data_IF_222912481767
#
_entry.id   IF_222912481767
#
_cell.length_a   1.000
_cell.length_b   1.000
_cell.length_c   1.000
_cell.angle_alpha   90.00
_cell.angle_beta   90.00
_cell.angle_gamma   90.00
#
_symmetry.space_group_name_H-M   'P 1'
#
loop_
_entity.id
_entity.type
_entity.pdbx_description
1 polymer ?
#
# COMPACT_ATOMS: atom_id res chain seq x y z
N UNK A 1 2.51 6.19 -23.44
CA UNK A 1 1.89 5.29 -22.47
C UNK A 1 0.70 5.40 -22.89
N UNK A 2 0.21 3.82 -23.62
CA UNK A 2 -1.14 3.95 -23.97
C UNK A 2 -2.47 4.96 -22.99
N UNK A 3 -2.74 5.44 -23.67
CA UNK A 3 -4.08 6.31 -22.44
C UNK A 3 -4.18 7.65 -22.12
N UNK A 4 -2.99 7.83 -22.08
CA UNK A 4 -2.18 9.19 -20.77
C UNK A 4 -3.32 10.27 -21.32
N UNK A 5 -3.01 10.19 -22.40
CA UNK A 5 -3.50 11.81 -23.24
C UNK A 5 -5.28 11.75 -23.46
N UNK A 6 -5.53 10.26 -23.16
CA UNK A 6 -7.10 10.36 -23.42
C UNK A 6 -7.99 10.68 -21.93
N UNK A 7 -6.98 10.53 -20.89
CA UNK A 7 -7.75 10.06 -19.76
C UNK A 7 -7.25 11.54 -18.88
N UNK A 8 -6.12 12.25 -19.43
CA UNK A 8 -5.73 13.78 -18.51
C UNK A 8 -6.25 14.70 -20.05
N UNK A 9 -7.06 14.25 -20.62
CA UNK A 9 -7.45 15.97 -21.28
C UNK A 9 -8.26 16.39 -20.75
N UNK A 10 -8.20 17.77 -21.12
CA UNK A 10 -8.81 18.50 -19.56
C UNK A 10 -9.91 18.73 -19.67
N UNK A 11 -10.53 18.63 -21.64
CA UNK A 11 -12.00 19.03 -22.00
C UNK A 11 -12.76 17.96 -21.34
N UNK A 12 -12.05 16.75 -21.13
CA UNK A 12 -13.04 15.40 -20.62
C UNK A 12 -13.18 15.69 -19.07
N UNK A 13 -12.34 16.36 -18.35
CA UNK A 13 -12.30 16.24 -17.08
C UNK A 13 -13.40 17.29 -16.89
N UNK A 14 -13.17 18.70 -17.15
CA UNK A 14 -14.30 19.70 -17.18
C UNK A 14 -15.77 19.21 -17.15
N UNK A 15 -15.98 18.36 -18.57
CA UNK A 15 -17.67 18.08 -18.66
C UNK A 15 -18.08 16.95 -18.09
N UNK A 16 -16.76 16.02 -17.10
CA UNK A 16 -17.11 15.06 -16.14
C UNK A 16 -17.35 16.13 -14.69
N UNK A 17 -16.62 16.83 -14.54
CA UNK A 17 -17.15 17.61 -13.66
C UNK A 17 -17.87 18.46 -13.17
N UNK A 18 -18.76 18.70 -14.53
CA UNK A 18 -19.96 19.57 -14.65
C UNK A 18 -21.05 18.42 -14.54
N UNK A 19 -20.84 17.11 -14.90
CA UNK A 19 -21.85 16.41 -14.58
C UNK A 19 -21.65 15.54 -13.21
N UNK A 20 -20.44 15.50 -12.56
CA UNK A 20 -20.46 15.43 -11.03
C UNK A 20 -21.67 16.15 -10.30
N UNK A 21 -21.37 17.87 -10.68
CA UNK A 21 -22.05 19.09 -9.54
C UNK A 21 -23.24 19.20 -9.94
N UNK A 22 -23.52 18.38 -10.79
CA UNK A 22 -25.45 18.25 -11.52
C UNK A 22 -25.99 17.06 -10.81
N UNK A 23 -25.32 15.97 -10.68
CA UNK A 23 -25.76 15.10 -9.75
C UNK A 23 -25.43 15.01 -8.38
N UNK A 24 -24.54 15.87 -7.65
CA UNK A 24 -24.50 15.70 -6.52
C UNK A 24 -25.44 16.71 -5.71
N UNK A 25 -25.87 17.69 -6.65
CA UNK A 25 -27.28 18.16 -6.43
C UNK A 25 -28.61 17.48 -6.32
N UNK A 26 -28.38 16.57 -6.62
CA UNK A 26 -29.90 15.95 -6.64
C UNK A 26 -29.76 14.72 -5.33
N UNK A 27 -28.27 14.40 -4.78
CA UNK A 27 -28.40 13.36 -4.01
C UNK A 27 -28.41 14.04 -2.30
N UNK A 28 -28.56 13.50 -1.15
CA UNK A 28 -29.22 13.58 -0.07
C UNK A 28 -28.29 14.33 0.58
N UNK A 29 -27.01 14.16 -0.08
CA UNK A 29 -25.80 15.14 1.04
C UNK A 29 -25.56 16.43 0.97
N UNK A 30 -25.31 17.00 2.14
CA UNK A 30 -24.63 18.76 1.76
C UNK A 30 -23.57 18.92 2.73
N UNK A 31 -22.92 20.23 2.55
CA UNK A 31 -21.62 20.75 3.13
C UNK A 31 -21.42 19.99 4.61
N UNK A 32 -22.31 19.96 5.25
CA UNK A 32 -22.56 19.92 6.58
C UNK A 32 -22.59 18.38 6.63
N UNK A 33 -23.07 17.47 5.81
CA UNK A 33 -22.99 16.28 6.16
C UNK A 33 -23.07 15.66 4.41
N UNK A 34 -21.36 15.85 4.11
CA UNK A 34 -20.80 15.23 2.49
C UNK A 34 -20.92 13.86 2.61
N UNK A 35 -20.85 13.68 1.48
CA UNK A 35 -21.10 12.19 0.76
C UNK A 35 -19.23 11.86 1.04
N UNK A 36 -18.88 10.80 1.87
CA UNK A 36 -17.79 10.66 2.56
C UNK A 36 -17.36 9.29 1.94
N UNK A 37 -16.00 9.48 0.81
CA UNK A 37 -15.74 8.25 -0.46
C UNK A 37 -14.24 8.03 0.23
N UNK A 38 -14.13 7.35 0.63
CA UNK A 38 -12.93 6.99 0.99
C UNK A 38 -12.10 5.76 0.05
N UNK A 39 -10.88 6.40 -0.17
CA UNK A 39 -9.77 5.86 -0.96
C UNK A 39 -9.01 4.78 0.08
N UNK A 40 -8.33 3.68 -0.56
CA UNK A 40 -7.60 3.00 -0.03
C UNK A 40 -6.25 2.62 -0.72
N UNK A 41 -5.68 3.68 -1.17
CA UNK A 41 -4.93 3.27 -2.53
C UNK A 41 -4.08 4.76 -2.58
N UNK A 42 -2.30 4.64 -2.56
CA UNK A 42 -1.51 5.58 -2.37
C UNK A 42 -1.18 6.19 -3.95
N UNK A 43 -1.66 6.26 -4.59
CA UNK A 43 -1.63 6.40 -6.50
C UNK A 43 -2.88 7.28 -6.51
N UNK A 44 -3.95 6.87 -5.79
CA UNK A 44 -5.24 7.45 -5.85
C UNK A 44 -5.40 9.00 -5.20
N UNK A 45 -4.40 8.71 -3.75
CA UNK A 45 -4.02 10.02 -2.83
C UNK A 45 -3.29 10.93 -3.83
N UNK A 46 -2.12 10.26 -4.21
CA UNK A 46 -0.85 10.75 -5.31
C UNK A 46 -1.69 12.07 -6.08
N UNK A 47 -2.70 11.07 -6.80
CA UNK A 47 -3.69 12.00 -7.71
C UNK A 47 -4.45 12.64 -7.52
N UNK A 48 -5.23 12.43 -6.63
CA UNK A 48 -6.06 13.34 -5.89
C UNK A 48 -5.39 14.46 -5.80
N UNK A 49 -4.10 14.30 -4.71
CA UNK A 49 -3.30 16.22 -4.53
C UNK A 49 -3.15 16.42 -5.26
N UNK A 50 -2.27 15.39 -6.03
CA UNK A 50 -1.48 16.69 -7.44
C UNK A 50 -2.54 17.15 -8.07
N UNK A 51 -3.84 16.68 -8.48
CA UNK A 51 -4.44 17.41 -9.56
C UNK A 51 -5.50 18.01 -9.12
N UNK A 52 -5.77 18.31 -7.97
CA UNK A 52 -6.39 19.15 -6.98
C UNK A 52 -7.75 18.60 -6.88
N UNK A 53 -8.32 17.13 -7.13
CA UNK A 53 -9.80 16.57 -7.18
C UNK A 53 -10.44 17.08 -6.47
N UNK A 54 -9.94 17.40 -5.13
CA UNK A 54 -10.40 17.80 -3.68
C UNK A 54 -11.47 19.45 -3.55
N UNK A 55 -10.58 20.08 -4.91
CA UNK A 55 -10.74 21.34 -4.87
C UNK A 55 -11.99 21.60 -5.93
N UNK A 56 -12.31 20.62 -6.70
CA UNK A 56 -12.83 20.31 -8.32
C UNK A 56 -13.85 19.88 -8.17
N UNK A 57 -14.31 19.33 -6.85
CA UNK A 57 -15.60 18.51 -6.69
C UNK A 57 -16.69 19.49 -5.90
N UNK A 58 -17.78 18.92 -5.93
CA UNK A 58 -18.86 19.71 -4.87
C UNK A 58 -18.25 19.57 -3.29
N UNK A 59 -18.69 20.79 -3.05
CA UNK A 59 -18.50 20.92 -1.45
C UNK A 59 -19.44 19.52 -0.20
N UNK A 60 -20.08 19.07 -0.97
CA UNK A 60 -21.17 17.87 -0.50
C UNK A 60 -20.31 16.58 -0.68
N UNK A 61 -19.61 16.52 -1.16
CA UNK A 61 -18.61 15.51 -1.37
C UNK A 61 -17.41 15.61 -0.59
N UNK A 62 -16.66 14.26 -0.33
CA UNK A 62 -16.00 14.41 1.08
C UNK A 62 -14.49 13.15 0.58
N UNK A 63 -13.69 13.25 0.31
CA UNK A 63 -12.72 12.29 -0.21
C UNK A 63 -11.99 12.07 1.81
N UNK A 64 -12.12 10.54 2.01
CA UNK A 64 -11.58 10.58 3.39
C UNK A 64 -10.02 9.60 3.00
N UNK A 65 -8.72 9.55 3.06
CA UNK A 65 -7.67 8.92 3.25
C UNK A 65 -7.64 7.83 3.76
N UNK A 66 -7.48 6.42 3.58
CA UNK A 66 -7.40 5.07 4.00
C UNK A 66 -5.88 4.76 3.97
N UNK A 67 -6.11 3.24 4.60
CA UNK A 67 -4.99 2.59 4.79
C UNK A 67 -4.51 2.28 3.44
N UNK A 68 -4.39 2.83 2.49
CA UNK A 68 -3.60 2.94 1.04
C UNK A 68 -1.90 2.56 0.75
N UNK A 69 -1.47 2.98 2.06
CA UNK A 69 -0.23 2.71 1.99
C UNK A 69 0.57 1.73 2.91
N UNK A 70 1.10 0.67 2.66
CA UNK A 70 1.34 -0.94 3.25
C UNK A 70 2.70 -0.70 4.50
N UNK A 71 3.72 0.55 3.82
CA UNK A 71 4.66 1.08 4.41
C UNK A 71 3.94 2.11 5.87
N UNK A 72 2.99 3.50 5.30
CA UNK A 72 2.33 3.77 6.18
C UNK A 72 1.45 3.68 7.93
N UNK A 73 1.20 2.15 7.08
CA UNK A 73 0.26 1.52 8.55
C UNK A 73 1.15 0.51 8.88
N UNK A 74 2.47 0.34 8.93
CA UNK A 74 2.94 -0.75 9.25
C UNK A 74 3.57 0.17 10.91
N UNK A 75 3.21 -1.60 11.69
CA UNK A 75 3.62 -0.71 13.42
C UNK A 75 4.96 -0.36 13.73
N UNK A 76 4.96 0.21 14.06
CA UNK A 76 6.28 0.81 14.61
C UNK A 76 7.30 -0.52 15.14
N UNK A 77 6.64 -1.00 16.15
CA UNK A 77 7.45 -2.33 16.30
C UNK A 77 7.80 -3.69 15.59
N UNK A 78 7.18 -3.19 14.20
CA UNK A 78 7.74 -4.41 13.58
C UNK A 78 9.18 -3.35 12.68
N UNK A 79 9.13 -2.11 12.70
CA UNK A 79 10.69 -1.71 12.51
C UNK A 79 11.69 -2.20 13.05
N UNK A 80 11.33 -1.65 14.65
CA UNK A 80 12.34 -2.35 15.52
C UNK A 80 12.96 -3.76 15.55
N UNK A 81 11.87 -4.80 15.27
CA UNK A 81 12.05 -5.99 14.66
C UNK A 81 13.29 -6.21 13.38
N UNK A 82 12.70 -5.37 12.42
CA UNK A 82 13.57 -5.65 11.20
C UNK A 82 15.03 -5.14 11.85
N UNK A 83 15.35 -3.93 12.60
CA UNK A 83 16.55 -3.22 13.17
C UNK A 83 17.37 -4.36 13.82
N UNK A 84 16.80 -5.16 14.56
CA UNK A 84 17.13 -5.84 15.09
C UNK A 84 17.76 -7.05 14.38
N UNK A 85 17.36 -8.13 13.53
CA UNK A 85 17.47 -8.71 12.63
C UNK A 85 18.51 -8.63 11.75
N UNK A 86 18.38 -6.99 11.46
CA UNK A 86 19.10 -6.41 10.59
C UNK A 86 20.73 -6.28 11.26
N UNK A 87 20.58 -6.54 12.92
CA UNK A 87 22.03 -5.69 13.35
C UNK A 87 22.98 -7.10 13.60
N UNK A 88 22.54 -8.58 13.35
CA UNK A 88 22.95 -9.73 13.47
C UNK A 88 24.15 -9.39 12.53
N UNK A 89 25.47 -9.64 12.88
CA UNK A 89 26.54 -9.68 12.24
C UNK A 89 26.72 -10.52 10.41
N UNK A 90 25.94 -11.83 10.95
CA UNK A 90 25.65 -12.82 9.24
C UNK A 90 24.71 -12.52 8.70
N UNK A 91 23.57 -11.78 8.85
CA UNK A 91 22.36 -11.13 8.59
C UNK A 91 22.89 -9.90 7.18
N UNK A 92 22.29 -10.04 5.88
CA UNK A 92 22.24 -9.43 4.72
C UNK A 92 20.32 -8.99 4.70
N UNK A 93 19.99 -7.82 5.25
CA UNK A 93 18.98 -7.40 5.32
C UNK A 93 18.39 -7.24 3.65
N UNK A 94 17.63 -7.42 3.39
CA UNK A 94 16.80 -6.68 2.21
C UNK A 94 15.52 -6.17 2.37
N UNK A 95 15.11 -5.10 2.02
CA UNK A 95 13.89 -4.03 1.72
C UNK A 95 13.80 -3.45 0.60
N UNK A 96 12.70 -2.98 0.64
CA UNK A 96 12.09 -1.91 -0.09
C UNK A 96 13.19 -0.18 -0.10
N UNK A 97 13.34 0.68 -0.91
CA UNK A 97 13.66 2.03 -0.55
C UNK A 97 12.48 2.77 0.16
N UNK A 98 11.27 2.19 0.59
CA UNK A 98 10.23 3.13 1.04
C UNK A 98 10.67 2.64 2.28
N UNK A 99 10.70 1.61 2.97
CA UNK A 99 11.00 1.46 4.36
C UNK A 99 12.15 1.86 4.92
N UNK A 100 13.00 1.92 3.79
CA UNK A 100 14.10 2.75 4.56
C UNK A 100 14.61 3.75 5.64
N UNK A 101 12.97 4.80 5.35
CA UNK A 101 13.19 5.89 6.16
C UNK A 101 12.18 5.94 7.24
N UNK A 102 11.28 5.02 7.58
CA UNK A 102 10.01 4.62 8.66
C UNK A 102 10.86 4.24 10.12
N UNK A 103 10.21 5.44 10.61
CA UNK A 103 10.88 5.53 12.49
C UNK A 103 10.21 4.05 12.91
N UNK A 104 10.95 3.65 13.94
CA UNK A 104 10.86 3.02 14.70
C UNK A 104 11.43 3.56 16.16
N UNK A 105 11.05 2.85 17.13
CA UNK A 105 11.62 2.90 18.41
C UNK A 105 12.90 3.52 18.58
N UNK A 106 14.39 2.49 17.82
CA UNK A 106 15.17 2.67 18.16
C UNK A 106 15.73 3.36 16.66
N UNK A 107 15.14 4.16 15.95
CA UNK A 107 15.45 4.37 14.59
C UNK A 107 15.44 4.01 13.17
N UNK A 108 15.45 3.91 12.64
CA UNK A 108 14.80 3.47 11.18
C UNK A 108 16.18 2.96 10.50
N UNK A 109 15.32 1.95 9.27
CA UNK A 109 16.71 1.09 8.46
C UNK A 109 17.80 1.49 8.33
N UNK A 110 17.62 2.96 8.25
CA UNK A 110 18.63 3.67 7.11
C UNK A 110 20.20 4.44 8.53
N UNK A 111 19.08 4.09 9.76
CA UNK A 111 20.03 4.57 11.33
C UNK A 111 20.91 3.15 11.22
N UNK A 112 20.17 1.92 11.41
CA UNK A 112 20.86 0.61 11.62
C UNK A 112 21.91 0.26 10.69
N UNK A 113 21.51 1.14 9.22
CA UNK A 113 22.65 0.83 8.38
C UNK A 113 23.86 1.46 8.41
N UNK A 114 23.50 2.45 8.88
CA UNK A 114 24.72 3.64 9.18
C UNK A 114 25.28 3.18 10.53
N UNK A 115 25.02 2.47 11.48
CA UNK A 115 25.55 1.67 12.69
C UNK A 115 26.39 0.53 11.85
N UNK A 116 26.57 -0.23 10.94
CA UNK A 116 27.33 -1.09 10.26
C UNK A 116 26.45 -2.15 10.36
N UNK A 117 25.11 -2.09 10.08
CA UNK A 117 24.31 -3.33 9.64
C UNK A 117 24.07 -3.77 8.12
N UNK A 118 24.51 -4.76 7.41
CA UNK A 118 24.16 -4.67 5.98
C UNK A 118 22.83 -4.85 5.81
N UNK A 119 22.27 -3.07 5.75
CA UNK A 119 21.14 -3.53 4.97
C UNK A 119 20.88 -2.97 2.86
N UNK A 120 20.67 -3.58 2.59
CA UNK A 120 20.55 -3.35 1.10
C UNK A 120 19.35 -3.84 0.72
N UNK A 121 19.17 -2.35 -0.55
CA UNK A 121 17.63 -1.95 -0.94
C UNK A 121 17.48 -2.78 -2.02
N UNK A 122 16.41 -3.39 -1.99
CA UNK A 122 15.74 -4.46 -3.78
C UNK A 122 14.74 -4.08 -4.44
N UNK A 123 14.68 -4.44 -5.31
CA UNK A 123 13.39 -3.74 -6.28
C UNK A 123 12.60 -4.70 -6.71
N UNK A 124 13.07 -6.14 -6.55
CA UNK A 124 12.25 -7.39 -6.70
C UNK A 124 12.95 -8.29 -5.39
N UNK A 125 11.45 -9.41 -5.16
CA UNK A 125 11.70 -10.42 -3.91
C UNK A 125 12.83 -11.18 -5.15
N UNK A 126 12.91 -11.60 -5.68
CA UNK A 126 13.95 -12.21 -6.49
C UNK A 126 15.49 -11.72 -6.48
N UNK A 127 15.40 -10.32 -6.69
CA UNK A 127 16.80 -9.77 -6.23
C UNK A 127 17.31 -10.48 -4.70
N UNK A 128 16.73 -10.43 -4.05
CA UNK A 128 16.77 -10.81 -2.22
C UNK A 128 17.59 -12.31 -2.02
N UNK A 129 16.89 -13.13 -3.21
CA UNK A 129 16.37 -14.48 -3.59
C UNK A 129 18.20 -14.97 -4.00
N UNK A 130 18.94 -13.70 -5.08
CA UNK A 130 20.05 -14.04 -5.82
C UNK A 130 21.05 -13.31 -4.88
N UNK A 131 20.96 -12.62 -4.06
CA UNK A 131 21.92 -12.06 -3.16
C UNK A 131 21.86 -13.46 -1.79
N UNK A 132 21.13 -14.38 -1.22
CA UNK A 132 21.21 -15.62 -0.91
C UNK A 132 22.20 -16.17 -1.68
N UNK A 133 21.67 -17.03 -3.06
CA UNK A 133 22.73 -17.46 -3.41
C UNK A 133 24.19 -17.01 -3.73
N UNK A 134 24.33 -15.64 -4.17
CA UNK A 134 25.70 -15.11 -3.59
C UNK A 134 26.65 -15.39 -2.71
N UNK A 135 25.87 -15.33 -1.46
CA UNK A 135 26.41 -15.40 0.04
C UNK A 135 26.12 -16.41 0.76
N UNK A 136 26.22 -18.10 0.37
CA UNK A 136 26.08 -18.84 1.17
C UNK A 136 26.25 -19.16 2.21
N UNK A 137 27.36 -18.61 2.68
CA UNK A 137 28.06 -18.45 4.06
C UNK A 137 26.59 -17.48 4.94
N UNK A 138 26.49 -16.46 4.19
CA UNK A 138 24.63 -15.32 4.99
C UNK A 138 23.70 -15.50 5.37
N UNK A 139 23.03 -15.05 5.92
CA UNK A 139 21.62 -15.12 6.09
C UNK A 139 21.02 -14.18 5.47
N UNK A 140 20.07 -14.58 4.62
CA UNK A 140 19.88 -13.61 3.35
C UNK A 140 18.17 -13.33 4.17
N UNK A 141 18.06 -11.90 4.83
CA UNK A 141 16.71 -11.93 5.18
C UNK A 141 15.94 -11.28 4.36
N UNK A 142 14.63 -10.98 4.01
CA UNK A 142 13.93 -10.26 3.15
C UNK A 142 12.68 -9.74 3.41
N UNK A 143 12.68 -8.42 3.87
CA UNK A 143 11.21 -8.08 4.81
C UNK A 143 10.29 -7.71 3.72
N UNK A 144 9.44 -8.93 3.86
CA UNK A 144 8.24 -8.87 2.76
C UNK A 144 7.22 -7.81 3.22
N UNK A 145 6.88 -6.92 2.47
CA UNK A 145 6.08 -5.74 3.02
C UNK A 145 5.11 -5.73 1.79
N UNK A 146 4.09 -4.98 1.85
CA UNK A 146 2.94 -4.45 0.77
C UNK A 146 2.05 -5.50 0.91
N UNK A 147 0.48 -5.00 0.05
CA UNK A 147 -0.81 -5.23 -0.01
C UNK A 147 -0.58 -6.85 -0.94
N UNK A 148 -1.93 -7.32 -1.10
CA UNK A 148 -2.26 -8.39 -2.35
C UNK A 148 -1.72 -8.25 -3.55
N UNK A 149 -1.25 -7.03 -3.92
CA UNK A 149 -0.83 -7.08 -5.63
C UNK A 149 0.87 -7.34 -5.33
N UNK A 150 1.68 -7.48 -4.37
CA UNK A 150 2.62 -7.67 -4.28
C UNK A 150 3.48 -9.01 -3.72
N UNK A 151 2.15 -9.90 -2.68
CA UNK A 151 1.89 -11.51 -2.66
C UNK A 151 2.20 -12.18 -3.54
N UNK A 152 2.22 -12.44 -4.91
CA UNK A 152 2.39 -13.23 -5.65
C UNK A 152 3.59 -13.25 -6.17
N UNK A 153 4.41 -11.88 -6.19
CA UNK A 153 5.92 -12.39 -6.51
C UNK A 153 6.70 -12.51 -5.44
N UNK A 154 6.69 -12.28 -4.58
CA UNK A 154 6.75 -12.91 -3.07
C UNK A 154 6.67 -14.51 -2.80
N UNK A 155 5.52 -14.76 -3.16
CA UNK A 155 5.15 -16.47 -2.95
C UNK A 155 5.69 -17.25 -4.06
N UNK A 156 5.73 -16.69 -5.63
CA UNK A 156 6.42 -17.10 -6.55
C UNK A 156 8.33 -17.14 -6.02
N UNK A 157 9.16 -15.79 -5.27
CA UNK A 157 10.38 -16.59 -5.02
C UNK A 157 10.32 -17.58 -4.13
N UNK A 158 9.41 -17.61 -3.42
CA UNK A 158 9.64 -18.12 -2.29
C UNK A 158 9.89 -19.80 -2.65
N UNK A 159 9.13 -20.41 -3.59
CA UNK A 159 8.63 -21.35 -4.69
C UNK A 159 9.81 -21.72 -5.25
N UNK A 160 10.27 -20.67 -5.89
CA UNK A 160 11.72 -20.90 -6.60
C UNK A 160 13.04 -20.77 -5.43
N UNK A 161 13.31 -20.30 -4.32
CA UNK A 161 14.24 -20.50 -3.41
C UNK A 161 14.51 -22.02 -2.95
N UNK A 162 12.72 -22.42 -2.33
CA UNK A 162 12.86 -23.98 -1.83
C UNK A 162 12.72 -25.12 -3.39
N UNK A 163 12.85 -24.51 -4.80
CA UNK A 163 13.04 -25.34 -6.03
C UNK A 163 14.56 -25.50 -6.26
N UNK A 164 15.14 -24.35 -5.78
CA UNK A 164 16.53 -24.66 -5.66
C UNK A 164 17.68 -24.58 -4.54
N UNK A 165 16.62 -24.89 -3.62
CA UNK A 165 17.27 -25.72 -2.49
C UNK A 165 17.86 -24.78 -1.85
N UNK A 166 17.30 -23.32 -1.68
CA UNK A 166 18.90 -22.36 -0.62
C UNK A 166 18.30 -22.61 1.02
N UNK A 167 19.08 -22.69 1.29
CA UNK A 167 18.59 -22.73 2.92
C UNK A 167 19.08 -21.25 3.25
N UNK A 168 19.88 -20.30 2.69
CA UNK A 168 19.98 -19.43 3.87
C UNK A 168 19.15 -17.47 3.70
N UNK A 169 17.87 -18.18 2.76
CA UNK A 169 16.78 -17.39 2.74
C UNK A 169 15.76 -17.47 3.35
N UNK A 170 15.62 -15.95 4.00
CA UNK A 170 14.67 -16.18 5.22
C UNK A 170 13.46 -14.81 4.31
N UNK A 171 12.75 -15.18 5.32
CA UNK A 171 11.33 -13.92 4.82
C UNK A 171 10.43 -13.64 6.24
N UNK A 172 10.93 -12.39 6.59
CA UNK A 172 9.94 -11.94 7.28
C UNK A 172 8.68 -11.37 6.85
N UNK A 173 7.86 -12.02 7.06
CA UNK A 173 6.26 -12.03 6.23
C UNK A 173 5.95 -9.98 6.91
N UNK A 174 5.61 -9.55 6.83
CA UNK A 174 4.66 -8.17 7.06
C UNK A 174 3.98 -7.76 5.98
N UNK A 175 3.32 -8.78 5.23
CA UNK A 175 2.32 -8.54 4.15
C UNK A 175 0.86 -7.73 4.69
N UNK A 176 0.18 -7.21 4.48
CA UNK A 176 -1.29 -6.91 4.77
C UNK A 176 -2.12 -7.06 3.41
N UNK A 177 -3.27 -7.65 4.19
CA UNK A 177 -4.69 -7.77 3.03
C UNK A 177 -5.34 -6.53 3.87
N UNK A 178 -6.04 -5.80 2.93
CA UNK A 178 -6.85 -4.70 2.69
C UNK A 178 -8.04 -5.01 3.26
N UNK A 179 -8.87 -5.87 2.80
CA UNK A 179 -10.47 -6.16 2.96
C UNK A 179 -10.66 -6.55 4.62
N UNK A 180 -9.54 -7.48 5.00
CA UNK A 180 -9.91 -7.32 6.50
C UNK A 180 -9.81 -6.29 7.05
N UNK A 181 -9.17 -5.35 6.97
CA UNK A 181 -8.51 -3.63 7.45
C UNK A 181 -9.92 -2.79 6.80
N UNK A 182 -10.63 -2.97 5.82
CA UNK A 182 -11.21 -2.45 5.85
C UNK A 182 -12.97 -2.55 6.56
N UNK A 183 -12.96 -3.99 6.65
CA UNK A 183 -14.31 -4.43 7.32
C UNK A 183 -13.85 -3.93 8.50
N UNK A 184 -12.71 -3.80 9.14
CA UNK A 184 -12.76 -3.96 10.83
C UNK A 184 -12.88 -2.04 11.35
N UNK A 185 -12.29 -1.31 10.01
CA UNK A 185 -12.94 0.00 10.15
C UNK A 185 -14.74 0.19 9.81
N UNK A 186 -15.14 -0.70 8.81
CA UNK A 186 -17.09 -0.29 8.61
C UNK A 186 -17.56 -1.15 10.04
N UNK A 187 -16.97 -2.10 11.19
CA UNK A 187 -17.56 -1.85 12.13
C UNK A 187 -17.42 -0.87 13.32
N UNK A 188 -16.89 -0.01 12.96
CA UNK A 188 -16.62 0.58 14.45
C UNK A 188 -18.18 1.82 14.40
N UNK A 189 -18.68 1.92 15.43
CA UNK A 189 -20.06 2.85 15.54
C UNK A 189 -20.04 3.76 14.83
N UNK A 190 -18.57 4.93 14.50
CA UNK A 190 -18.92 5.92 14.10
C UNK A 190 -18.20 6.43 13.18
N UNK A 191 -17.84 4.99 12.11
CA UNK A 191 -17.38 4.70 11.44
C UNK A 191 -18.33 6.01 9.55
N UNK A 192 -17.53 6.71 9.63
CA UNK A 192 -18.36 8.11 8.75
C UNK A 192 -18.11 8.19 7.38
N UNK A 193 -18.29 6.38 6.64
CA UNK A 193 -17.67 6.24 5.51
C UNK A 193 -19.28 5.99 4.70
N UNK A 194 -19.49 6.57 3.23
CA UNK A 194 -20.69 5.91 2.80
C UNK A 194 -19.83 5.18 1.50
N UNK A 195 -18.93 5.56 0.73
CA UNK A 195 -18.48 4.65 0.07
C UNK A 195 -16.50 4.21 -0.37
N UNK A 196 -16.37 3.35 -1.14
CA UNK A 196 -14.62 3.63 -1.20
C UNK A 196 -14.67 3.83 -2.85
N UNK A 197 -13.10 3.71 -3.16
CA UNK A 197 -12.33 4.26 -4.41
C UNK A 197 -11.86 2.75 -4.57
N UNK A 198 -12.03 2.00 -4.28
CA UNK A 198 -11.02 0.81 -4.96
C UNK A 198 -9.95 0.61 -5.44
N UNK A 199 -8.85 0.38 -5.34
CA UNK A 199 -7.63 0.52 -6.18
C UNK A 199 -8.28 -0.50 -7.39
N UNK A 200 -7.51 -0.03 -8.46
CA UNK A 200 -7.52 -0.94 -10.01
C UNK A 200 -7.92 -2.85 -9.80
N UNK A 201 -8.93 -3.06 -10.24
CA UNK A 201 -8.87 -4.32 -9.58
C UNK A 201 -8.14 -5.50 -10.64
N UNK A 202 -7.39 -6.01 -10.24
CA UNK A 202 -6.39 -7.19 -11.64
C UNK A 202 -6.86 -8.45 -11.83
N UNK A 203 -8.26 -8.64 -11.07
CA UNK A 203 -9.28 -9.76 -11.32
C UNK A 203 -10.78 -9.02 -10.86
N UNK A 204 -12.00 -9.32 -11.84
CA UNK A 204 -13.15 -9.29 -11.45
C UNK A 204 -13.32 -10.80 -10.48
N UNK A 205 -13.33 -10.44 -9.25
CA UNK A 205 -14.25 -10.92 -8.45
C UNK A 205 -14.25 -10.80 -6.48
N UNK A 206 -13.19 -9.84 -6.04
CA UNK A 206 -12.45 -10.30 -4.95
C UNK A 206 -12.93 -9.22 -4.15
N UNK A 207 -13.87 -7.72 -4.58
CA UNK A 207 -14.89 -6.87 -3.81
C UNK A 207 -16.10 -7.97 -3.11
N UNK A 208 -15.99 -8.56 -1.77
CA UNK A 208 -17.08 -8.40 -1.11
C UNK A 208 -18.14 -8.11 -1.52
N UNK A 209 -19.36 -8.76 -1.59
CA UNK A 209 -20.78 -8.79 -1.96
C UNK A 209 -20.79 -7.33 -0.86
N UNK A 210 -21.02 -7.08 0.27
CA UNK A 210 -21.16 -6.37 1.50
C UNK A 210 -20.52 -4.92 1.10
N UNK A 211 -19.26 -4.89 0.25
CA UNK A 211 -18.14 -4.02 -0.04
C UNK A 211 -19.49 -3.10 -1.36
N UNK A 212 -20.06 -3.63 -2.03
CA UNK A 212 -20.90 -2.97 -3.03
C UNK A 212 -21.95 -1.87 -2.35
N UNK A 213 -22.40 -2.12 -1.00
CA UNK A 213 -23.56 -1.11 -0.61
C UNK A 213 -23.48 -1.53 1.01
N UNK A 214 -23.14 -0.18 1.36
CA UNK A 214 -23.00 -0.40 2.30
C UNK A 214 -23.63 1.01 2.66
N UNK A 215 -25.31 0.77 2.53
CA UNK A 215 -26.20 1.82 2.30
C UNK A 215 -26.67 1.01 3.75
N UNK A 216 -26.91 2.13 5.03
CA UNK A 216 -28.04 1.62 6.26
C UNK A 216 -29.06 2.35 5.03
#
# INVERSE_FOLDING_TARGET
MRFVDEYRDPQKVMRLIETLNARANALPYTPQRPLRIMEVCGGHTHAIFKFGLDQLLPENIEFIHGPGCPVCVLPMGRIDTCIEIASHPEVIFCTFGDAMRVPGKNGSLLDARMRGADVRIIYSPADALKLAQQHPDRKVVFFGLGFETTMPATALTLRQAKAANVQNFFFFCQHITLIPVLKSLLEQPENGIDAFLAPRPRQHGDWHPRLRFYRR
#
